data_IF_149879552944
#
_entry.id   IF_149879552944
#
_cell.length_a   1.000
_cell.length_b   1.000
_cell.length_c   1.000
_cell.angle_alpha   90.00
_cell.angle_beta   90.00
_cell.angle_gamma   90.00
#
_symmetry.space_group_name_H-M   'P 1'
#
loop_
_entity.id
_entity.type
_entity.pdbx_description
1 polymer ?
#
# COMPACT_ATOMS: atom_id res chain seq x y z
N UNK A 1 58.54 -18.50 19.22
CA UNK A 1 58.26 -18.43 20.46
C UNK A 1 57.50 -17.51 20.52
N UNK A 2 55.80 -17.35 20.44
CA UNK A 2 54.75 -16.07 20.18
C UNK A 2 53.53 -16.59 20.93
N UNK A 3 53.48 -14.97 21.30
CA UNK A 3 52.18 -14.74 22.34
C UNK A 3 51.08 -15.28 21.78
N UNK A 4 50.32 -15.42 22.56
CA UNK A 4 48.89 -15.16 23.30
C UNK A 4 48.09 -14.77 21.99
N UNK A 5 46.17 -15.26 22.27
CA UNK A 5 45.08 -15.31 22.03
C UNK A 5 43.93 -16.67 22.35
N UNK A 6 43.90 -16.91 23.64
CA UNK A 6 42.66 -17.57 24.04
C UNK A 6 41.57 -17.31 24.04
N UNK A 7 40.74 -16.95 22.61
CA UNK A 7 38.82 -16.55 23.37
C UNK A 7 38.38 -17.38 23.85
N UNK A 8 37.22 -16.68 24.42
CA UNK A 8 36.28 -17.13 25.23
C UNK A 8 35.28 -17.44 24.81
N UNK A 9 34.75 -19.01 24.49
CA UNK A 9 33.81 -19.88 24.30
C UNK A 9 32.77 -19.88 25.45
N UNK A 10 32.12 -18.37 25.78
CA UNK A 10 31.04 -18.56 26.16
C UNK A 10 29.69 -19.03 25.77
N UNK A 11 29.22 -20.57 25.49
CA UNK A 11 28.29 -21.17 24.91
C UNK A 11 27.30 -20.19 26.07
N UNK A 12 26.06 -19.76 25.34
CA UNK A 12 25.18 -18.97 25.41
C UNK A 12 23.98 -20.53 25.65
N UNK A 13 23.75 -20.88 26.19
CA UNK A 13 22.29 -21.77 26.11
C UNK A 13 20.96 -21.24 25.37
N UNK A 14 20.80 -21.62 24.64
CA UNK A 14 19.17 -21.41 23.71
C UNK A 14 18.39 -21.20 25.43
N UNK A 15 17.86 -19.82 25.28
CA UNK A 15 16.89 -19.50 26.04
C UNK A 15 15.51 -20.45 24.96
N UNK A 16 14.73 -21.25 26.16
CA UNK A 16 13.41 -21.48 25.55
C UNK A 16 12.68 -20.39 25.36
N UNK A 17 11.53 -20.29 25.19
CA UNK A 17 10.29 -19.16 25.07
C UNK A 17 10.37 -17.67 23.66
N UNK A 18 11.47 -17.62 22.78
CA UNK A 18 11.27 -16.64 21.62
C UNK A 18 10.95 -17.59 20.68
N UNK A 19 9.70 -17.58 20.58
CA UNK A 19 9.03 -17.91 19.05
C UNK A 19 9.33 -16.57 18.22
N UNK A 20 10.24 -16.31 17.31
CA UNK A 20 10.60 -15.14 16.18
C UNK A 20 9.74 -14.70 15.14
N UNK A 21 9.25 -13.45 15.63
CA UNK A 21 8.58 -13.01 14.28
C UNK A 21 8.61 -13.50 13.24
N UNK A 22 9.61 -13.77 12.87
CA UNK A 22 9.87 -14.50 11.47
C UNK A 22 9.15 -15.46 10.74
N UNK A 23 8.42 -15.96 12.05
CA UNK A 23 7.34 -17.24 11.51
C UNK A 23 5.79 -15.74 11.37
N UNK A 24 6.24 -15.29 11.58
CA UNK A 24 4.77 -14.12 11.07
C UNK A 24 4.54 -13.40 9.97
N UNK A 25 6.01 -12.63 9.60
CA UNK A 25 6.04 -12.37 8.10
C UNK A 25 6.08 -13.66 7.27
N UNK A 26 6.44 -14.95 7.77
CA UNK A 26 6.64 -16.23 6.55
C UNK A 26 4.93 -16.58 6.11
N UNK A 27 4.22 -16.72 7.89
CA UNK A 27 2.77 -16.92 7.67
C UNK A 27 2.02 -16.14 6.65
N UNK A 28 2.32 -14.73 6.69
CA UNK A 28 1.06 -13.40 6.27
C UNK A 28 2.15 -13.55 4.69
N UNK A 29 3.10 -13.64 4.67
CA UNK A 29 3.29 -13.52 2.52
C UNK A 29 3.41 -14.82 2.25
N UNK A 30 3.35 -15.83 2.73
CA UNK A 30 2.91 -17.43 2.14
C UNK A 30 1.82 -17.78 2.40
N UNK A 31 0.85 -17.90 3.23
CA UNK A 31 -0.33 -18.48 3.82
C UNK A 31 -1.42 -17.89 3.05
N UNK A 32 -1.30 -16.77 2.52
CA UNK A 32 -2.22 -15.78 2.12
C UNK A 32 -2.24 -16.27 0.43
N UNK A 33 -1.02 -16.20 0.16
CA UNK A 33 -0.88 -16.23 -1.32
C UNK A 33 -0.83 -17.01 -2.39
N UNK A 34 -0.18 -18.61 -1.47
CA UNK A 34 -0.50 -20.33 -2.61
C UNK A 34 -2.02 -20.04 -2.81
N UNK A 35 -2.59 -20.02 -1.91
CA UNK A 35 -3.99 -20.03 -2.09
C UNK A 35 -4.95 -19.48 -3.22
N UNK A 36 -4.74 -18.19 -3.24
CA UNK A 36 -4.96 -16.79 -4.39
C UNK A 36 -4.49 -17.17 -5.85
N UNK A 37 -3.45 -18.04 -6.12
CA UNK A 37 -3.22 -17.92 -7.18
C UNK A 37 -4.29 -19.07 -8.12
N UNK A 38 -5.50 -18.08 -8.22
CA UNK A 38 -6.41 -18.61 -9.07
C UNK A 38 -5.32 -18.44 -10.51
N UNK A 39 -5.46 -19.48 -11.29
CA UNK A 39 -4.72 -19.30 -12.60
C UNK A 39 -4.31 -18.15 -13.21
N UNK A 40 -4.03 -17.31 -13.06
CA UNK A 40 -4.21 -15.88 -13.95
C UNK A 40 -3.05 -16.78 -15.43
N UNK A 41 -4.25 -16.79 -16.04
CA UNK A 41 -3.92 -17.12 -17.45
C UNK A 41 -2.83 -17.09 -18.06
N UNK A 42 -1.79 -18.04 -18.27
CA UNK A 42 -0.29 -17.47 -19.43
C UNK A 42 -1.19 -17.90 -20.29
N UNK A 43 -1.56 -16.88 -21.06
CA UNK A 43 -1.76 -16.80 -22.60
C UNK A 43 -0.51 -17.35 -23.08
N UNK A 44 -0.05 -18.16 -23.42
CA UNK A 44 1.60 -18.45 -24.10
C UNK A 44 1.22 -18.03 -25.52
N UNK A 45 0.31 -17.70 -26.25
CA UNK A 45 -0.05 -17.07 -27.20
C UNK A 45 -0.45 -15.38 -27.45
N UNK A 46 -0.42 -14.82 -26.56
CA UNK A 46 -0.09 -13.48 -26.82
C UNK A 46 1.19 -12.91 -26.96
N UNK A 47 1.64 -12.20 -28.23
CA UNK A 47 2.85 -11.85 -27.94
C UNK A 47 2.91 -10.38 -26.80
N UNK A 48 4.05 -11.10 -25.75
CA UNK A 48 4.00 -9.61 -24.49
C UNK A 48 4.43 -8.61 -25.07
N UNK A 49 3.61 -7.45 -25.22
CA UNK A 49 3.74 -6.16 -25.17
C UNK A 49 5.16 -5.75 -24.42
N UNK A 50 6.16 -6.40 -24.55
CA UNK A 50 7.23 -5.54 -23.79
C UNK A 50 7.43 -4.58 -24.29
N UNK A 51 6.14 -3.26 -23.10
CA UNK A 51 7.09 -1.83 -23.08
C UNK A 51 7.92 -1.73 -22.32
N UNK A 52 9.09 -1.73 -23.01
CA UNK A 52 10.53 -1.83 -22.78
C UNK A 52 10.99 -0.23 -22.65
N UNK A 53 10.67 0.23 -21.44
CA UNK A 53 10.91 1.63 -21.36
C UNK A 53 12.28 1.05 -21.06
N UNK A 54 13.27 1.78 -22.12
CA UNK A 54 14.84 1.69 -21.80
C UNK A 54 14.54 2.97 -20.18
N UNK A 55 15.39 2.62 -19.54
CA UNK A 55 16.19 3.54 -18.63
C UNK A 55 17.44 4.10 -19.12
N UNK A 56 17.43 5.11 -19.89
CA UNK A 56 18.70 6.18 -19.78
C UNK A 56 19.17 6.88 -18.72
N UNK A 57 19.69 6.01 -17.80
CA UNK A 57 20.74 6.48 -16.69
C UNK A 57 22.30 6.88 -16.86
N UNK A 58 21.77 8.21 -17.37
CA UNK A 58 23.95 9.18 -17.45
C UNK A 58 24.08 8.98 -16.09
N UNK A 59 25.44 8.22 -16.41
CA UNK A 59 26.30 8.42 -14.95
C UNK A 59 26.69 9.49 -14.63
N UNK A 60 26.30 10.01 -13.47
CA UNK A 60 26.99 11.25 -12.91
C UNK A 60 27.99 10.81 -11.69
N UNK A 61 29.45 11.08 -12.39
CA UNK A 61 30.21 10.71 -11.28
C UNK A 61 30.62 11.72 -10.67
N UNK A 62 30.47 11.37 -9.41
CA UNK A 62 30.74 12.37 -8.05
C UNK A 62 32.32 13.03 -7.95
N UNK A 63 32.31 13.92 -8.54
CA UNK A 63 33.00 15.22 -7.78
C UNK A 63 32.88 16.13 -7.15
N UNK A 64 33.38 16.50 -6.14
CA UNK A 64 33.26 17.70 -5.04
C UNK A 64 33.98 18.91 -5.46
N UNK A 65 33.21 19.94 -5.45
CA UNK A 65 33.90 21.03 -5.58
C UNK A 65 34.79 21.68 -4.71
N UNK A 66 35.98 21.90 -4.81
CA UNK A 66 36.86 22.72 -4.43
C UNK A 66 36.84 23.78 -3.64
N UNK A 67 36.87 24.36 -2.76
CA UNK A 67 36.52 25.83 -2.48
C UNK A 67 38.26 26.31 -2.95
N UNK A 68 38.07 27.50 -3.67
CA UNK A 68 38.93 28.31 -4.22
C UNK A 68 38.31 29.57 -3.50
N UNK A 69 39.28 30.37 -2.34
CA UNK A 69 39.18 31.57 -2.58
C UNK A 69 39.80 32.74 -2.81
N UNK A 70 39.34 33.77 -3.48
CA UNK A 70 39.97 34.80 -4.05
C UNK A 70 39.66 35.33 -5.26
N UNK A 71 39.04 36.72 -5.80
CA UNK A 71 38.97 37.62 -6.46
C UNK A 71 38.27 38.93 -6.39
N UNK A 72 38.77 40.03 -6.47
CA UNK A 72 38.22 40.98 -6.29
C UNK A 72 36.55 41.67 -6.98
N UNK A 73 35.90 42.37 -7.22
CA UNK A 73 34.80 42.78 -8.25
C UNK A 73 35.14 43.35 -9.56
N UNK A 74 35.39 43.48 -10.37
CA UNK A 74 35.21 44.00 -11.31
C UNK A 74 33.39 44.16 -11.91
N UNK A 75 32.99 45.39 -12.43
CA UNK A 75 32.16 45.99 -12.55
C UNK A 75 31.59 45.95 -14.45
N UNK A 76 31.33 44.94 -14.90
CA UNK A 76 30.47 44.89 -16.27
C UNK A 76 29.58 44.65 -16.49
N UNK A 77 28.85 46.09 -16.70
CA UNK A 77 27.35 46.15 -17.34
C UNK A 77 27.47 45.50 -18.72
N UNK A 78 26.55 44.08 -18.64
CA UNK A 78 26.08 43.33 -20.17
C UNK A 78 24.41 43.39 -19.88
N UNK A 79 24.10 44.04 -20.95
CA UNK A 79 22.38 43.66 -21.23
C UNK A 79 21.80 43.02 -21.12
N UNK A 80 20.64 42.38 -20.57
CA UNK A 80 19.74 41.43 -20.02
C UNK A 80 18.89 40.78 -21.67
N UNK A 81 19.35 40.20 -22.11
CA UNK A 81 18.54 39.52 -23.43
C UNK A 81 17.79 39.11 -22.60
N UNK A 82 16.43 39.85 -22.78
CA UNK A 82 14.88 39.21 -22.65
C UNK A 82 14.60 37.51 -23.48
N UNK A 83 15.01 36.47 -22.16
CA UNK A 83 14.65 35.06 -22.80
C UNK A 83 12.99 35.38 -22.70
N UNK A 84 12.47 35.56 -23.77
CA UNK A 84 10.83 35.35 -23.44
C UNK A 84 10.44 33.45 -23.97
N UNK A 85 11.06 33.04 -23.13
CA UNK A 85 11.10 31.57 -23.18
C UNK A 85 9.24 31.77 -22.73
N UNK A 86 8.52 31.73 -23.49
CA UNK A 86 6.85 32.07 -23.12
C UNK A 86 6.82 30.35 -22.93
N UNK A 87 6.58 29.80 -21.62
CA UNK A 87 5.69 28.94 -20.81
C UNK A 87 4.96 27.94 -21.95
N UNK A 88 4.73 27.61 -23.05
CA UNK A 88 4.65 26.09 -23.24
C UNK A 88 4.71 24.77 -22.95
N UNK A 89 4.83 24.77 -21.74
CA UNK A 89 4.85 23.86 -20.95
C UNK A 89 3.19 23.14 -21.54
N UNK A 90 3.14 22.35 -22.77
CA UNK A 90 2.12 21.76 -22.89
C UNK A 90 1.32 21.13 -22.10
N UNK A 91 0.18 21.64 -21.88
CA UNK A 91 -0.96 21.55 -20.72
C UNK A 91 -1.02 20.11 -20.88
N UNK A 92 -0.80 18.97 -20.66
CA UNK A 92 -0.81 17.54 -20.47
C UNK A 92 -2.70 17.64 -20.19
N UNK A 93 -3.04 16.89 -21.00
CA UNK A 93 -4.35 16.77 -21.20
C UNK A 93 -5.08 16.45 -19.43
N UNK A 94 -5.69 17.56 -18.71
CA UNK A 94 -5.82 16.88 -17.23
C UNK A 94 -6.60 15.49 -17.12
N UNK A 95 -6.45 14.65 -16.69
CA UNK A 95 -6.75 13.60 -16.12
C UNK A 95 -8.26 13.44 -16.04
N UNK A 96 -9.20 13.03 -16.22
CA UNK A 96 -10.36 12.89 -15.96
C UNK A 96 -11.04 12.32 -14.92
N UNK A 97 -9.83 12.25 -13.48
CA UNK A 97 -9.88 12.27 -12.14
C UNK A 97 -8.79 12.94 -11.77
N UNK A 98 -9.04 13.92 -11.98
CA UNK A 98 -8.41 15.27 -11.15
C UNK A 98 -9.67 16.18 -10.13
N UNK A 99 -9.28 15.64 -9.04
CA UNK A 99 -10.24 15.87 -7.72
C UNK A 99 -9.57 17.28 -7.15
N UNK A 100 -8.73 17.96 -7.09
CA UNK A 100 -7.92 18.75 -6.12
C UNK A 100 -8.94 20.13 -6.37
N UNK A 101 -9.37 20.40 -5.51
CA UNK A 101 -10.85 21.62 -5.52
C UNK A 101 -11.70 21.14 -5.04
N UNK A 102 -11.84 19.87 -5.22
CA UNK A 102 -13.52 19.51 -5.77
C UNK A 102 -13.88 18.79 -4.34
N UNK A 103 -13.34 18.33 -3.36
CA UNK A 103 -13.37 17.45 -2.18
C UNK A 103 -13.38 17.95 -0.81
N UNK A 104 -13.85 17.83 0.08
CA UNK A 104 -14.19 18.09 1.26
C UNK A 104 -13.00 17.72 2.32
N UNK A 105 -12.46 18.10 2.82
CA UNK A 105 -11.60 17.31 4.11
C UNK A 105 -12.49 16.62 5.44
N UNK A 106 -12.01 15.25 5.06
CA UNK A 106 -12.62 14.34 6.69
C UNK A 106 -12.17 15.12 7.50
N UNK A 107 -12.81 14.82 8.69
CA UNK A 107 -12.45 15.18 10.21
C UNK A 107 -11.60 13.37 10.40
N UNK A 108 -10.84 13.66 11.65
CA UNK A 108 -10.63 12.51 11.98
C UNK A 108 -11.84 11.60 12.32
N UNK A 109 -11.45 10.17 12.31
CA UNK A 109 -12.70 9.44 11.80
C UNK A 109 -12.07 7.81 12.50
N UNK A 110 -12.91 7.38 13.13
CA UNK A 110 -12.78 5.93 13.49
C UNK A 110 -14.05 5.32 12.41
N UNK A 111 -13.04 4.54 11.44
CA UNK A 111 -13.81 3.74 10.16
C UNK A 111 -14.39 2.81 10.74
N UNK A 112 -14.13 1.77 11.93
CA UNK A 112 -14.92 0.57 12.66
C UNK A 112 -16.14 1.34 13.19
N UNK A 113 -16.35 2.94 13.20
CA UNK A 113 -18.03 3.36 13.83
C UNK A 113 -18.61 2.53 13.08
N UNK A 114 -20.46 2.99 13.28
CA UNK A 114 -21.44 3.00 11.88
C UNK A 114 -21.06 4.26 11.28
N UNK A 115 -21.45 3.95 10.14
CA UNK A 115 -21.59 4.90 9.12
C UNK A 115 -20.24 5.61 8.91
N UNK A 116 -18.46 5.40 9.36
CA UNK A 116 -18.12 5.90 9.39
C UNK A 116 -17.44 5.80 7.29
N UNK A 117 -16.99 4.16 7.10
CA UNK A 117 -16.65 3.89 6.06
C UNK A 117 -18.06 5.16 4.90
N UNK A 118 -19.03 4.82 4.94
CA UNK A 118 -19.45 5.36 4.09
C UNK A 118 -19.66 7.01 3.78
N UNK A 119 -19.04 7.52 5.31
CA UNK A 119 -19.43 9.20 5.59
C UNK A 119 -17.09 9.36 4.64
N UNK A 120 -16.42 8.56 5.24
CA UNK A 120 -15.56 8.49 4.50
C UNK A 120 -15.20 8.55 2.80
N UNK A 121 -16.28 7.45 2.15
CA UNK A 121 -16.55 7.30 0.79
C UNK A 121 -16.77 8.25 0.10
N UNK A 122 -17.81 8.86 0.91
CA UNK A 122 -18.89 10.03 0.28
C UNK A 122 -18.08 11.39 0.21
N UNK A 123 -17.45 11.36 1.11
CA UNK A 123 -16.52 12.56 1.21
C UNK A 123 -15.03 12.75 0.37
N UNK A 124 -14.58 11.60 0.39
CA UNK A 124 -12.88 11.75 -0.31
C UNK A 124 -13.09 10.82 -1.57
N UNK A 125 -13.98 9.82 -1.83
CA UNK A 125 -14.39 9.24 -2.95
C UNK A 125 -14.48 11.01 -4.26
N UNK A 126 -13.85 10.16 -5.01
CA UNK A 126 -14.41 11.52 -6.36
C UNK A 126 -14.18 9.87 -7.85
N UNK A 127 -16.14 10.20 -8.66
CA UNK A 127 -15.89 9.22 -9.48
C UNK A 127 -15.68 7.61 -8.95
N UNK A 128 -16.67 7.60 -7.72
CA UNK A 128 -16.20 6.13 -7.63
C UNK A 128 -14.91 5.47 -7.25
N UNK A 129 -14.20 6.28 -7.02
CA UNK A 129 -12.51 5.92 -6.91
C UNK A 129 -11.45 6.60 -5.33
N UNK A 130 -10.97 6.05 -5.17
CA UNK A 130 -10.45 6.42 -3.62
C UNK A 130 -9.01 5.44 -3.52
N UNK A 131 -8.18 6.68 -3.39
CA UNK A 131 -6.89 6.47 -2.73
C UNK A 131 -6.95 5.73 -1.48
N UNK A 132 -6.12 4.82 -0.88
CA UNK A 132 -5.70 4.78 0.66
C UNK A 132 -4.08 4.88 0.78
N UNK A 133 -3.60 4.86 1.59
CA UNK A 133 -2.53 4.54 1.86
C UNK A 133 -2.50 4.51 3.41
N UNK A 134 -1.03 4.15 3.91
CA UNK A 134 -0.88 4.15 5.48
C UNK A 134 0.28 4.77 5.90
N UNK A 135 0.27 5.15 6.47
CA UNK A 135 1.22 6.09 7.65
C UNK A 135 0.71 6.21 9.24
N UNK A 136 1.91 5.84 10.25
CA UNK A 136 1.95 6.68 11.34
C UNK A 136 2.18 7.97 11.46
N UNK A 137 2.69 8.24 12.84
CA UNK A 137 3.89 9.50 13.59
C UNK A 137 4.92 9.65 13.06
N UNK A 138 6.03 8.17 13.27
CA UNK A 138 6.95 8.29 12.38
C UNK A 138 7.39 8.52 11.09
N UNK A 139 5.91 8.42 10.48
CA UNK A 139 6.07 8.19 8.88
C UNK A 139 5.69 9.73 8.33
N UNK A 140 5.28 10.32 9.37
CA UNK A 140 4.45 11.47 8.58
C UNK A 140 5.11 12.25 7.31
N UNK A 141 6.19 12.44 7.28
CA UNK A 141 7.22 12.73 6.53
C UNK A 141 7.17 12.12 5.06
N UNK A 142 7.05 11.01 5.14
CA UNK A 142 6.73 10.34 4.21
C UNK A 142 5.26 10.23 3.98
N UNK A 143 4.28 10.45 4.29
CA UNK A 143 2.80 10.72 4.23
C UNK A 143 2.57 12.26 3.50
N UNK A 144 3.71 13.05 4.01
CA UNK A 144 3.04 14.79 3.00
C UNK A 144 4.05 14.58 1.86
N UNK A 145 5.01 13.90 1.87
CA UNK A 145 5.71 13.82 0.88
C UNK A 145 4.43 13.21 -0.44
N UNK A 146 4.00 12.18 0.01
CA UNK A 146 2.98 11.89 -1.14
C UNK A 146 2.02 12.58 -1.40
N UNK A 147 1.02 12.74 -0.13
CA UNK A 147 0.07 14.05 -0.36
C UNK A 147 0.64 15.54 -1.71
N UNK A 148 1.67 15.76 -1.32
CA UNK A 148 2.25 17.22 -2.11
C UNK A 148 2.42 15.83 -4.23
N UNK A 149 2.73 15.25 -3.72
CA UNK A 149 3.15 14.44 -4.67
C UNK A 149 1.01 14.27 -5.47
N UNK A 150 0.71 13.74 -5.15
CA UNK A 150 -0.99 13.61 -5.25
C UNK A 150 -1.52 14.71 -5.96
N UNK A 151 -1.46 15.77 -4.95
CA UNK A 151 -2.11 16.78 -5.26
C UNK A 151 -1.36 17.47 -6.57
N UNK A 152 -0.11 17.70 -6.90
CA UNK A 152 0.88 17.92 -8.27
C UNK A 152 0.26 17.30 -9.37
N UNK A 153 -0.12 15.80 -8.71
CA UNK A 153 -1.10 14.66 -10.07
C UNK A 153 -2.38 15.67 -10.16
N UNK A 154 -3.03 16.41 -9.61
CA UNK A 154 -4.08 16.74 -9.86
C UNK A 154 -5.35 15.59 -8.64
N UNK A 155 -4.89 15.11 -7.55
CA UNK A 155 -5.22 13.65 -7.11
C UNK A 155 -5.80 14.28 -5.75
N UNK A 156 -7.13 14.65 -5.17
CA UNK A 156 -7.31 14.81 -3.56
C UNK A 156 -8.13 14.10 -3.42
N UNK A 157 -8.71 12.71 -4.18
CA UNK A 157 -9.28 11.48 -3.59
C UNK A 157 -8.68 10.78 -2.96
N UNK A 158 -8.01 10.86 -1.60
CA UNK A 158 -6.74 9.90 -1.19
C UNK A 158 -7.46 10.12 0.41
N UNK A 159 -6.73 9.07 1.03
CA UNK A 159 -7.37 8.78 2.84
C UNK A 159 -6.03 8.48 3.43
N UNK A 160 -5.34 8.77 4.41
CA UNK A 160 -4.50 8.34 5.26
C UNK A 160 -5.20 7.62 6.16
N UNK A 161 -4.84 6.07 5.78
CA UNK A 161 -4.89 5.32 7.37
C UNK A 161 -4.01 5.10 8.47
N UNK A 162 -4.18 5.61 9.45
CA UNK A 162 -3.42 5.63 10.23
C UNK A 162 -3.45 4.41 11.33
N UNK A 163 -2.28 4.16 12.18
CA UNK A 163 -2.70 3.06 13.00
C UNK A 163 -3.40 3.19 14.22
N UNK A 164 -3.72 4.27 14.31
CA UNK A 164 -5.02 5.04 15.46
C UNK A 164 -4.91 6.25 15.70
N UNK A 165 -5.77 6.82 16.29
CA UNK A 165 -6.67 8.19 16.41
C UNK A 165 -5.41 9.39 17.12
N UNK A 166 -4.19 8.57 17.72
CA UNK A 166 -3.41 9.66 18.08
C UNK A 166 -2.11 10.01 16.73
N UNK A 167 -1.88 9.21 16.07
CA UNK A 167 -1.17 9.08 14.84
C UNK A 167 -1.72 10.25 14.02
N UNK A 168 -3.26 9.79 13.67
CA UNK A 168 -4.06 10.92 13.03
C UNK A 168 -4.06 12.32 13.47
N UNK A 169 -4.17 12.52 14.67
CA UNK A 169 -3.64 13.45 15.41
C UNK A 169 -2.71 14.39 14.88
N UNK A 170 -1.16 13.45 15.47
CA UNK A 170 -0.17 13.96 15.44
C UNK A 170 0.34 14.39 14.18
N UNK A 171 -0.36 13.68 13.29
CA UNK A 171 -0.08 13.96 11.50
C UNK A 171 -0.71 15.17 10.91
N UNK A 172 -1.96 15.47 11.68
CA UNK A 172 -2.65 16.49 11.07
C UNK A 172 -1.84 17.76 11.99
N UNK A 173 -1.09 17.30 13.38
CA UNK A 173 -0.71 18.97 14.04
C UNK A 173 0.85 19.40 13.13
N UNK A 174 1.33 18.27 12.85
CA UNK A 174 2.70 18.23 12.20
C UNK A 174 2.43 18.95 10.62
N UNK A 175 1.16 18.73 10.13
CA UNK A 175 0.95 19.46 8.86
C UNK A 175 0.66 20.90 8.91
N UNK A 176 -0.07 21.50 10.08
CA UNK A 176 -0.64 22.81 10.53
C UNK A 176 0.56 24.16 9.93
N UNK A 177 1.46 23.68 10.40
CA UNK A 177 2.36 24.53 9.46
C UNK A 177 2.59 24.65 7.93
N UNK A 178 1.63 23.73 6.89
CA UNK A 178 1.48 23.89 5.65
C UNK A 178 0.11 24.61 5.42
N UNK A 179 -0.64 24.43 6.30
CA UNK A 179 -2.05 25.19 6.22
C UNK A 179 -1.87 26.79 6.66
N UNK A 180 -0.76 27.06 7.34
CA UNK A 180 -0.78 28.48 8.20
C UNK A 180 -0.12 29.02 7.45
N UNK A 181 0.87 28.76 6.99
CA UNK A 181 2.45 29.28 6.24
C UNK A 181 1.93 29.11 4.52
N UNK A 182 1.90 28.20 3.98
CA UNK A 182 1.87 27.71 2.95
C UNK A 182 0.26 27.96 1.54
N UNK A 183 -1.21 27.91 3.23
CA UNK A 183 -2.39 27.88 2.42
C UNK A 183 -2.62 26.64 1.84
N UNK A 184 -2.20 25.45 2.26
CA UNK A 184 -2.33 24.23 1.89
C UNK A 184 -3.69 23.90 2.45
N UNK A 185 -4.58 23.26 2.05
CA UNK A 185 -5.43 22.10 1.81
C UNK A 185 -5.05 21.40 3.62
N UNK A 186 -5.99 21.07 4.39
CA UNK A 186 -5.87 19.97 5.67
C UNK A 186 -6.14 18.90 5.04
N UNK A 187 -4.99 17.69 5.74
CA UNK A 187 -4.99 16.88 5.48
C UNK A 187 -6.17 16.15 5.62
N UNK A 188 -6.68 14.51 4.88
CA UNK A 188 -7.71 13.88 5.12
C UNK A 188 -6.97 12.40 6.18
N UNK A 189 -7.17 12.61 7.31
CA UNK A 189 -6.74 11.08 8.04
C UNK A 189 -7.61 10.52 8.71
N UNK A 190 -7.87 8.94 8.56
CA UNK A 190 -8.27 8.28 9.01
C UNK A 190 -8.04 6.90 10.02
N UNK A 191 -8.94 6.43 11.26
CA UNK A 191 -7.90 5.07 11.81
C UNK A 191 -8.93 4.33 11.41
N UNK A 192 -8.37 2.90 11.99
CA UNK A 192 -9.43 2.21 12.48
C UNK A 192 -9.32 1.20 14.08
N UNK A 193 -10.28 1.55 14.83
CA UNK A 193 -10.36 0.69 15.86
C UNK A 193 -10.60 -0.84 15.72
N UNK A 194 -10.76 -1.78 14.58
CA UNK A 194 -10.44 -2.33 13.73
C UNK A 194 -9.76 -2.45 13.08
N UNK A 195 -8.53 -3.17 12.65
CA UNK A 195 -9.16 -5.19 13.80
C UNK A 195 -8.33 -4.97 15.35
N UNK A 196 -7.92 -3.51 15.49
CA UNK A 196 -7.28 -3.65 16.64
C UNK A 196 -7.98 -4.24 17.90
N UNK A 197 -8.90 -4.15 18.19
CA UNK A 197 -9.94 -5.01 19.43
C UNK A 197 -10.62 -6.27 19.10
N UNK A 198 -10.06 -6.91 17.51
CA UNK A 198 -10.18 -8.23 17.55
C UNK A 198 -9.20 -9.18 18.62
N UNK A 199 -10.13 -9.84 19.22
CA UNK A 199 -9.99 -10.70 20.70
C UNK A 199 -8.52 -11.87 20.28
N UNK A 200 -8.26 -11.92 19.21
CA UNK A 200 -7.18 -13.00 18.82
C UNK A 200 -5.49 -12.06 18.45
N UNK A 201 -5.57 -10.28 18.11
CA UNK A 201 -4.45 -9.87 18.61
C UNK A 201 -3.96 -10.19 19.86
N UNK A 202 -4.57 -10.03 21.38
CA UNK A 202 -4.25 -10.43 22.88
C UNK A 202 -3.23 -11.15 22.78
N UNK A 203 -3.08 -12.70 22.19
CA UNK A 203 -1.68 -13.28 22.03
C UNK A 203 -0.93 -13.05 21.54
N UNK A 204 -0.50 -11.98 20.53
CA UNK A 204 0.45 -11.89 19.34
C UNK A 204 0.82 -10.59 20.39
N UNK A 205 0.22 -9.84 21.49
CA UNK A 205 1.05 -8.74 21.92
C UNK A 205 2.19 -9.16 22.18
N UNK A 206 3.44 -8.29 22.45
CA UNK A 206 4.70 -8.56 22.78
C UNK A 206 4.56 -8.33 24.35
N UNK A 207 4.95 -9.33 24.85
CA UNK A 207 4.91 -9.98 26.79
C UNK A 207 5.74 -8.32 26.94
N UNK A 208 6.19 -7.78 26.80
CA UNK A 208 7.30 -6.54 27.16
C UNK A 208 7.44 -5.40 26.31
N UNK A 209 7.24 -4.24 26.58
CA UNK A 209 7.40 -3.38 25.18
C UNK A 209 6.54 -2.80 24.69
N UNK A 210 6.25 -1.41 23.46
CA UNK A 210 5.48 -1.34 22.50
C UNK A 210 6.66 -2.07 21.73
N UNK A 211 6.12 -3.03 20.61
CA UNK A 211 6.92 -3.59 19.41
C UNK A 211 6.24 -2.95 18.52
N UNK A 212 7.01 -1.95 17.72
CA UNK A 212 6.37 -1.62 16.57
C UNK A 212 6.32 -2.18 15.47
N UNK A 213 6.78 -2.99 15.36
CA UNK A 213 6.00 -4.06 14.56
C UNK A 213 4.88 -5.18 14.75
N UNK A 214 4.17 -5.28 15.72
CA UNK A 214 2.71 -5.24 15.87
C UNK A 214 2.11 -4.53 15.42
N UNK A 215 2.10 -3.21 15.51
CA UNK A 215 1.07 -2.06 15.42
C UNK A 215 1.48 -1.94 13.67
N UNK A 216 2.73 -2.01 12.61
CA UNK A 216 3.20 -2.36 11.18
C UNK A 216 1.82 -3.47 10.85
N UNK A 217 1.86 -4.84 11.48
CA UNK A 217 1.49 -5.54 11.32
C UNK A 217 -0.28 -5.62 11.24
N UNK A 218 -0.96 -5.14 12.46
CA UNK A 218 -2.04 -4.09 12.60
C UNK A 218 -2.63 -3.02 11.04
N UNK A 219 -1.91 -2.46 11.03
CA UNK A 219 -1.89 -1.15 9.80
C UNK A 219 -2.06 -1.98 8.72
N UNK A 220 -1.01 -2.96 8.48
CA UNK A 220 -0.86 -3.56 6.86
C UNK A 220 -2.40 -4.56 7.12
N UNK A 221 -2.95 -5.18 8.08
CA UNK A 221 -4.09 -5.86 8.15
C UNK A 221 -5.54 -5.38 7.73
N UNK A 222 -5.58 -3.67 8.64
CA UNK A 222 -6.33 -2.72 8.39
C UNK A 222 -6.67 -2.47 6.77
N UNK A 223 -5.61 -2.14 6.27
CA UNK A 223 -5.71 -1.86 4.86
C UNK A 223 -6.83 -2.61 3.84
N UNK A 224 -7.11 -3.77 4.55
CA UNK A 224 -7.74 -5.15 3.47
C UNK A 224 -9.14 -4.73 4.08
N UNK A 225 -9.32 -5.15 5.07
CA UNK A 225 -10.89 -4.37 6.25
C UNK A 225 -11.28 -3.53 5.42
N UNK A 226 -10.30 -1.99 5.66
CA UNK A 226 -10.90 -0.47 5.28
C UNK A 226 -11.21 -1.00 3.72
N UNK A 227 -10.43 -1.53 2.74
CA UNK A 227 -10.74 -1.60 1.39
C UNK A 227 -11.82 -2.47 1.28
N UNK A 228 -11.82 -3.68 1.64
CA UNK A 228 -13.38 -4.19 1.68
C UNK A 228 -14.66 -3.08 1.90
N UNK A 229 -14.41 -2.70 2.89
CA UNK A 229 -15.86 -1.96 3.35
C UNK A 229 -16.16 -0.66 2.37
N UNK A 230 -15.15 -0.22 2.12
CA UNK A 230 -14.89 0.97 0.56
C UNK A 230 -15.69 0.45 -0.65
N UNK A 231 -15.18 -0.55 -0.65
CA UNK A 231 -15.71 -1.65 -2.02
C UNK A 231 -17.48 -1.44 -1.88
N UNK A 232 -17.86 -1.98 -0.64
CA UNK A 232 -19.36 -2.34 0.21
C UNK A 232 -19.97 -1.09 -0.33
N UNK A 233 -19.35 0.14 -0.27
CA UNK A 233 -19.89 1.64 -0.52
C UNK A 233 -19.74 2.04 -1.88
N UNK A 234 -19.89 0.98 -2.90
CA UNK A 234 -19.88 1.34 -4.46
C UNK A 234 -18.61 1.85 -4.60
N UNK A 235 -17.45 1.84 -3.82
CA UNK A 235 -16.16 2.56 -4.38
C UNK A 235 -14.65 1.83 -4.47
N UNK A 236 -14.11 1.94 -5.61
CA UNK A 236 -13.62 1.38 -6.02
C UNK A 236 -11.66 1.79 -5.30
N UNK A 237 -10.99 1.18 -5.05
CA UNK A 237 -9.86 1.41 -4.14
C UNK A 237 -9.00 0.88 -4.80
N UNK A 238 -7.74 2.17 -4.90
CA UNK A 238 -6.56 2.03 -4.98
C UNK A 238 -5.43 2.13 -3.84
N UNK A 239 -5.04 1.04 -3.33
CA UNK A 239 -3.88 0.52 -1.84
C UNK A 239 -2.52 0.87 -2.24
N UNK A 240 -1.88 1.49 -1.45
CA UNK A 240 -0.59 2.15 -2.04
C UNK A 240 0.04 1.93 -0.98
N UNK A 241 1.46 1.57 -0.85
CA UNK A 241 2.48 2.17 0.22
C UNK A 241 2.63 3.51 0.41
N UNK A 242 3.23 4.02 1.30
CA UNK A 242 3.63 5.70 1.29
C UNK A 242 4.80 5.81 0.28
N UNK A 243 6.10 4.80 0.09
CA UNK A 243 6.98 4.81 0.06
C UNK A 243 7.14 4.84 -2.19
N UNK A 244 5.83 4.74 -2.36
CA UNK A 244 5.64 4.66 -3.88
C UNK A 244 5.68 6.07 -4.16
N UNK A 245 6.00 5.94 -5.78
CA UNK A 245 5.85 7.33 -7.03
C UNK A 245 4.99 6.77 -7.89
N UNK A 246 4.46 8.25 -8.18
CA UNK A 246 3.54 8.01 -9.66
C UNK A 246 4.25 8.74 -10.34
N UNK A 247 4.94 8.36 -11.63
CA UNK A 247 4.96 8.70 -12.50
C UNK A 247 4.59 9.80 -13.60
N UNK A 248 3.11 8.70 -13.52
CA UNK A 248 2.33 9.50 -14.96
C UNK A 248 0.58 9.39 -14.27
N UNK A 249 -0.11 9.43 -14.80
CA UNK A 249 -1.56 9.62 -14.78
C UNK A 249 -2.26 8.48 -14.82
N UNK A 250 -2.32 8.00 -13.21
CA UNK A 250 -2.13 6.70 -12.79
C UNK A 250 -3.54 5.51 -13.38
N UNK A 251 -4.72 6.64 -13.30
CA UNK A 251 -5.39 6.11 -13.76
C UNK A 251 -6.12 6.46 -15.36
N UNK A 252 -5.32 6.85 -16.22
CA UNK A 252 -5.15 6.91 -17.72
C UNK A 252 -4.95 5.33 -17.78
N UNK A 253 -4.50 4.67 -17.05
CA UNK A 253 -3.63 3.73 -17.15
C UNK A 253 -5.02 2.23 -16.67
N UNK A 254 -5.29 2.39 -15.60
CA UNK A 254 -6.27 1.46 -14.44
C UNK A 254 -7.43 1.28 -15.49
N UNK A 255 -8.14 2.64 -15.92
CA UNK A 255 -9.29 2.89 -16.46
C UNK A 255 -9.36 2.64 -18.23
N UNK A 256 -8.24 2.07 -18.52
CA UNK A 256 -8.11 1.51 -20.13
C UNK A 256 -7.63 0.30 -20.04
N UNK A 257 -8.08 -0.70 -21.15
CA UNK A 257 -7.95 -2.06 -20.87
C UNK A 257 -6.33 -2.43 -21.46
N UNK A 258 -5.74 -3.32 -20.94
CA UNK A 258 -6.65 -4.52 -20.37
C UNK A 258 -7.11 -4.32 -18.89
N UNK A 259 -6.61 -3.32 -18.43
CA UNK A 259 -6.45 -3.00 -16.85
C UNK A 259 -7.93 -2.29 -16.14
N UNK A 260 -8.63 -2.11 -17.21
CA UNK A 260 -9.99 -1.66 -16.77
C UNK A 260 -10.82 -3.10 -16.63
N UNK A 261 -10.72 -4.28 -16.91
CA UNK A 261 -11.32 -5.46 -16.74
C UNK A 261 -10.78 -6.04 -16.73
N UNK A 262 -10.16 -5.94 -15.20
CA UNK A 262 -9.19 -6.69 -14.38
C UNK A 262 -10.35 -6.28 -12.71
N UNK A 263 -10.60 -7.06 -12.15
CA UNK A 263 -11.52 -7.12 -10.63
C UNK A 263 -10.11 -6.52 -9.91
N UNK A 264 -9.56 -6.98 -9.90
CA UNK A 264 -7.72 -6.71 -8.98
C UNK A 264 -6.53 -6.89 -9.74
N UNK A 265 -5.86 -5.96 -9.44
CA UNK A 265 -4.51 -5.55 -9.93
C UNK A 265 -3.31 -5.22 -8.89
N UNK A 266 -2.77 -6.42 -9.14
CA UNK A 266 -1.41 -6.45 -7.97
C UNK A 266 -0.25 -6.87 -8.59
N UNK A 267 1.09 -6.31 -8.49
CA UNK A 267 2.15 -6.27 -8.64
C UNK A 267 2.70 -7.95 -7.55
N UNK A 268 3.66 -8.14 -8.44
CA UNK A 268 4.46 -9.32 -8.17
C UNK A 268 5.66 -8.43 -7.54
N UNK A 269 6.62 -9.71 -6.54
CA UNK A 269 7.48 -8.81 -5.88
C UNK A 269 8.76 -9.54 -7.26
N UNK A 270 9.85 -8.25 -7.02
CA UNK A 270 10.71 -8.78 -8.19
C UNK A 270 12.07 -9.80 -7.52
N UNK A 271 11.82 -10.41 -6.54
CA UNK A 271 12.60 -11.09 -6.18
C UNK A 271 12.01 -12.80 -6.15
N UNK A 272 12.88 -13.94 -5.85
CA UNK A 272 12.88 -14.99 -6.19
C UNK A 272 11.39 -15.78 -5.80
N UNK A 273 10.79 -15.11 -4.70
CA UNK A 273 10.13 -15.45 -4.18
C UNK A 273 8.52 -16.13 -4.81
N UNK A 274 8.29 -15.38 -6.05
CA UNK A 274 7.24 -15.17 -6.65
C UNK A 274 6.32 -14.81 -6.12
N UNK A 275 6.55 -13.85 -4.80
CA UNK A 275 5.06 -13.41 -3.75
C UNK A 275 4.77 -12.16 -4.61
N UNK A 276 3.32 -12.01 -3.90
CA UNK A 276 2.49 -10.45 -4.83
C UNK A 276 3.24 -9.77 -3.40
N UNK A 277 2.93 -8.29 -4.44
CA UNK A 277 3.87 -7.17 -3.36
C UNK A 277 2.44 -6.42 -3.34
N UNK A 278 2.33 -6.25 -2.55
CA UNK A 278 1.61 -5.49 -1.78
C UNK A 278 1.09 -3.87 -1.28
N UNK A 279 2.15 -3.47 -1.78
CA UNK A 279 2.54 -1.80 -2.04
C UNK A 279 2.08 -1.22 -3.32
N UNK A 280 1.55 -1.94 -4.27
CA UNK A 280 -0.08 -1.47 -4.89
C UNK A 280 -0.99 -2.90 -5.11
N UNK A 281 -2.01 -2.00 -5.19
CA UNK A 281 -2.80 -3.42 -5.39
C UNK A 281 -4.53 -1.93 -5.77
N UNK A 282 -5.18 -2.51 -6.47
CA UNK A 282 -6.00 -1.56 -7.62
C UNK A 282 -7.39 -3.16 -6.93
N UNK A 283 -8.25 -2.35 -6.72
CA UNK A 283 -9.53 -3.26 -6.45
C UNK A 283 -10.66 -2.83 -7.51
N UNK A 284 -10.80 -2.88 -8.48
CA UNK A 284 -11.97 -2.65 -9.39
C UNK A 284 -12.98 -3.34 -9.54
N UNK A 285 -14.26 -2.91 -8.70
CA UNK A 285 -15.54 -3.42 -8.70
C UNK A 285 -16.02 -3.49 -10.42
N UNK A 286 -15.76 -2.54 -11.12
CA UNK A 286 -16.27 -2.41 -12.20
C UNK A 286 -15.67 -3.43 -13.54
N UNK A 287 -14.62 -3.88 -12.72
CA UNK A 287 -13.78 -4.74 -13.69
C UNK A 287 -14.43 -6.03 -14.60
N UNK A 288 -15.29 -6.55 -13.80
CA UNK A 288 -16.19 -7.80 -14.31
C UNK A 288 -17.65 -7.86 -14.13
N UNK A 289 -18.76 -6.52 -15.19
CA UNK A 289 -19.73 -6.70 -14.92
C UNK A 289 -20.97 -7.46 -14.76
N UNK A 290 -20.73 -8.90 -15.07
CA UNK A 290 -20.91 -10.02 -14.80
C UNK A 290 -21.03 -10.79 -13.60
N UNK A 291 -19.98 -10.37 -12.75
CA UNK A 291 -19.62 -10.37 -11.36
C UNK A 291 -19.56 -11.56 -11.06
N UNK A 292 -19.89 -13.08 -11.69
CA UNK A 292 -19.13 -14.11 -11.70
C UNK A 292 -18.10 -14.30 -12.01
N UNK A 293 -17.02 -15.24 -11.26
CA UNK A 293 -15.82 -15.80 -11.46
C UNK A 293 -15.80 -16.65 -12.36
N UNK A 294 -15.50 -16.20 -13.64
CA UNK A 294 -15.55 -17.51 -14.88
C UNK A 294 -14.69 -18.14 -14.37
N UNK A 295 -15.59 -19.34 -14.35
CA UNK A 295 -15.07 -21.02 -13.53
C UNK A 295 -14.44 -20.75 -14.63
N UNK A 296 -12.55 -21.12 -14.33
CA UNK A 296 -11.91 -21.81 -15.29
C UNK A 296 -12.10 -23.07 -15.32
N UNK A 297 -12.34 -23.13 -16.63
CA UNK A 297 -13.25 -24.69 -16.98
C UNK A 297 -12.04 -25.24 -16.94
N UNK A 298 -11.66 -26.30 -16.42
CA UNK A 298 -10.50 -27.22 -15.91
C UNK A 298 -9.65 -27.33 -14.68
N UNK A 299 -10.51 -26.56 -13.81
CA UNK A 299 -10.21 -27.22 -12.01
C UNK A 299 -10.87 -28.14 -11.65
N UNK A 300 -11.27 -29.42 -11.59
CA UNK A 300 -11.72 -30.50 -11.24
C UNK A 300 -12.30 -30.49 -9.45
N UNK A 301 -12.64 -29.39 -9.10
CA UNK A 301 -13.28 -29.43 -7.90
C UNK A 301 -14.69 -29.68 -7.89
N UNK A 302 -15.63 -30.72 -6.97
CA UNK A 302 -16.96 -30.94 -7.10
C UNK A 302 -17.36 -30.05 -7.36
N UNK A 303 -18.78 -29.95 -8.31
CA UNK A 303 -19.96 -29.05 -7.67
C UNK A 303 -20.11 -28.63 -6.46
N UNK A 304 -19.65 -27.63 -5.72
CA UNK A 304 -20.66 -27.17 -4.88
C UNK A 304 -21.95 -26.48 -5.47
N UNK A 305 -23.07 -26.84 -5.96
CA UNK A 305 -24.55 -26.05 -6.23
C UNK A 305 -24.19 -25.14 -5.31
N UNK A 306 -23.84 -23.88 -5.95
CA UNK A 306 -24.20 -22.83 -5.61
C UNK A 306 -25.80 -22.06 -5.62
N UNK A 307 -26.79 -22.04 -4.88
CA UNK A 307 -27.96 -22.08 -4.92
C UNK A 307 -27.86 -20.78 -6.15
N UNK A 308 -28.62 -21.35 -7.36
CA UNK A 308 -29.42 -20.27 -8.42
C UNK A 308 -29.69 -18.90 -7.80
N UNK A 309 -29.58 -17.54 -7.47
CA UNK A 309 -30.21 -17.04 -7.11
C UNK A 309 -29.37 -15.78 -6.28
N UNK A 310 -28.16 -16.13 -5.50
CA UNK A 310 -26.87 -15.60 -4.65
C UNK A 310 -26.39 -14.66 -5.64
N UNK A 311 -26.92 -13.14 -5.11
CA UNK A 311 -26.05 -12.25 -5.97
C UNK A 311 -24.75 -11.94 -6.02
N UNK A 312 -24.21 -12.04 -6.81
CA UNK A 312 -22.52 -12.46 -7.11
C UNK A 312 -21.98 -11.30 -6.75
N UNK A 313 -20.93 -12.04 -5.44
CA UNK A 313 -20.19 -11.20 -4.86
C UNK A 313 -19.37 -10.69 -6.02
N UNK A 314 -18.90 -9.57 -6.47
CA UNK A 314 -17.80 -8.95 -6.98
C UNK A 314 -16.59 -9.92 -6.47
N UNK A 315 -15.90 -9.88 -7.57
CA UNK A 315 -14.57 -10.82 -7.08
C UNK A 315 -13.22 -9.74 -6.16
N UNK A 316 -13.51 -8.55 -6.43
CA UNK A 316 -12.99 -7.23 -5.81
C UNK A 316 -13.28 -7.97 -4.43
N UNK A 317 -14.51 -7.86 -4.51
CA UNK A 317 -14.60 -7.72 -3.13
C UNK A 317 -14.06 -9.14 -2.14
N UNK A 318 -14.63 -10.25 -3.09
CA UNK A 318 -14.14 -11.47 -3.20
C UNK A 318 -12.97 -11.86 -1.86
N UNK A 319 -11.88 -11.47 -3.03
CA UNK A 319 -10.46 -11.10 -2.95
C UNK A 319 -9.86 -10.24 -1.40
N UNK A 320 -10.43 -9.01 -1.48
CA UNK A 320 -10.55 -8.83 -0.15
C UNK A 320 -10.87 -9.47 1.31
N UNK A 321 -12.25 -10.25 0.88
CA UNK A 321 -12.89 -10.73 2.17
C UNK A 321 -11.75 -12.20 2.21
N UNK A 322 -11.33 -12.71 1.37
CA UNK A 322 -10.62 -14.00 1.55
C UNK A 322 -8.95 -13.39 2.12
N UNK A 323 -8.42 -12.02 2.25
CA UNK A 323 -7.22 -11.71 2.66
C UNK A 323 -7.53 -11.20 4.12
N UNK A 324 -8.61 -11.07 3.66
CA UNK A 324 -8.81 -9.88 5.65
C UNK A 324 -9.27 -11.27 6.29
N UNK A 325 -10.03 -12.27 5.75
CA UNK A 325 -10.75 -13.81 6.11
C UNK A 325 -9.70 -14.53 6.49
N UNK A 326 -8.36 -14.70 6.07
CA UNK A 326 -6.98 -15.12 6.45
C UNK A 326 -6.09 -14.58 7.25
N UNK A 327 -6.40 -13.35 7.44
CA UNK A 327 -5.83 -12.34 8.56
C UNK A 327 -6.75 -13.27 9.88
N UNK A 328 -8.05 -13.15 9.75
CA UNK A 328 -8.92 -13.20 10.97
C UNK A 328 -8.31 -14.66 11.62
N UNK A 329 -8.25 -15.61 10.32
CA UNK A 329 -8.02 -17.10 11.02
C UNK A 329 -6.66 -17.15 11.85
N UNK A 330 -5.77 -16.31 11.17
CA UNK A 330 -4.25 -16.17 12.01
C UNK A 330 -4.65 -15.73 13.21
N UNK A 331 -5.15 -14.76 13.27
CA UNK A 331 -5.49 -13.90 14.78
C UNK A 331 -5.70 -15.54 15.63
N UNK A 332 -7.13 -16.34 15.42
CA UNK A 332 -7.82 -17.18 15.42
C UNK A 332 -6.61 -18.57 16.04
N UNK A 333 -5.69 -18.64 15.30
CA UNK A 333 -5.02 -19.82 15.73
C UNK A 333 -3.89 -19.77 16.84
N UNK A 334 -3.91 -20.51 17.98
CA UNK A 334 -2.74 -20.61 18.86
C UNK A 334 -1.83 -20.41 18.68
N UNK A 335 -1.33 -19.13 19.21
CA UNK A 335 0.40 -18.92 19.17
C UNK A 335 0.73 -19.84 19.85
N UNK A 336 0.50 -20.97 20.77
CA UNK A 336 1.43 -22.27 21.19
C UNK A 336 1.44 -23.08 20.55
N UNK A 337 0.63 -23.36 19.52
CA UNK A 337 -0.24 -24.41 18.08
C UNK A 337 1.23 -23.92 17.33
N UNK A 338 1.20 -22.98 16.75
CA UNK A 338 2.27 -22.31 16.03
C UNK A 338 3.66 -22.56 16.45
N UNK A 339 4.23 -22.31 17.39
CA UNK A 339 5.09 -22.37 18.28
C UNK A 339 6.06 -24.07 18.11
N UNK A 340 5.09 -24.69 18.40
CA UNK A 340 4.87 -26.45 18.32
C UNK A 340 5.55 -26.66 17.26
N UNK A 341 4.52 -25.77 16.05
CA UNK A 341 5.04 -27.03 14.74
C UNK A 341 6.45 -26.87 14.14
N UNK A 342 6.85 -28.00 13.99
CA UNK A 342 8.45 -28.02 13.36
C UNK A 342 8.35 -26.56 12.32
N UNK A 343 9.48 -26.19 11.74
CA UNK A 343 9.67 -24.68 11.11
C UNK A 343 9.71 -25.68 9.97
N UNK A 344 8.66 -25.61 9.33
CA UNK A 344 8.19 -26.65 7.90
C UNK A 344 8.16 -25.48 6.90
N UNK A 345 9.42 -25.36 6.50
CA UNK A 345 10.17 -24.10 5.32
C UNK A 345 9.19 -25.08 4.21
N UNK A 346 8.60 -26.17 4.42
CA UNK A 346 8.41 -27.18 2.98
C UNK A 346 6.68 -27.37 2.37
N UNK A 347 5.91 -27.19 3.96
CA UNK A 347 4.57 -27.37 3.63
C UNK A 347 3.46 -26.00 3.17
N UNK A 348 3.92 -24.98 2.77
CA UNK A 348 3.02 -23.89 2.18
C UNK A 348 3.68 -24.22 0.96
N UNK A 349 4.39 -25.01 -0.10
CA UNK A 349 4.78 -24.98 -1.27
C UNK A 349 4.27 -26.06 -2.49
N UNK A 350 3.00 -26.50 -1.40
CA UNK A 350 1.89 -27.07 -2.20
C UNK A 350 0.66 -26.67 -2.19
#
# INVERSE_FOLDING_TARGET
HVCARRWYLQRRRPHPWRVPMSLYCRALSVGVLVGVVLRLTRNDDSPAVSATLRPSFTHNDGRRPRSVLGGAPRASTAATPSHGASDQQQQQPRSAYHSVGKLQSLPILDLAQPGAIRQAARTRSYKKEIIIFESDKAMAGWAFYWVNQMRRKGYEHWLILADKDESCSSIRSQWEPMMTTHGEEPISCAWSSYPRTHPGWAQWQPRKGEDNMHNVYILWSTRWWVALQLLREDVNVLSLDVDAVLLTDIYALLRSPPLSQQDVIITRNTDASQSLNCGFVYFNRDGSPDGAPKELEGSGCPEQHVAAGAPSVPAAEWVCELMWERTRLFLEVDARALAKMPAREVLWEQ
#
